data_IF_943696290790
#
_entry.id   IF_943696290790
#
_cell.length_a   1.000
_cell.length_b   1.000
_cell.length_c   1.000
_cell.angle_alpha   90.00
_cell.angle_beta   90.00
_cell.angle_gamma   90.00
#
_symmetry.space_group_name_H-M   'P 1'
#
loop_
_entity.id
_entity.type
_entity.pdbx_description
1 polymer ?
#
# COMPACT_ATOMS: atom_id res chain seq x y z
N UNK A 1 68.56 -1.50 -16.29
CA UNK A 1 67.74 -1.08 -17.52
C UNK A 1 67.12 0.52 -16.64
N UNK A 2 67.01 1.41 -17.45
CA UNK A 2 67.03 2.87 -16.26
C UNK A 2 65.35 2.97 -16.21
N UNK A 3 65.10 3.31 -14.85
CA UNK A 3 64.00 3.61 -15.19
C UNK A 3 63.54 5.03 -15.40
N UNK A 4 64.14 5.84 -16.29
CA UNK A 4 64.03 6.72 -16.65
C UNK A 4 63.26 7.08 -18.06
N UNK A 5 63.77 5.81 -18.63
CA UNK A 5 63.13 5.37 -20.16
C UNK A 5 62.04 5.33 -20.53
N UNK A 6 61.62 4.67 -19.53
CA UNK A 6 59.74 3.86 -19.13
C UNK A 6 59.27 4.55 -18.80
N UNK A 7 59.76 6.23 -18.31
CA UNK A 7 58.90 6.78 -17.82
C UNK A 7 58.39 7.96 -19.38
N UNK A 8 59.21 7.91 -19.88
CA UNK A 8 59.63 8.42 -21.62
C UNK A 8 58.40 7.44 -22.72
N UNK A 9 58.03 6.48 -22.26
CA UNK A 9 57.44 6.16 -23.32
C UNK A 9 55.73 6.14 -23.40
N UNK A 10 55.47 6.48 -24.93
CA UNK A 10 54.01 6.91 -25.25
C UNK A 10 53.27 5.89 -24.28
N UNK A 11 53.36 4.15 -24.57
CA UNK A 11 52.75 3.27 -24.51
C UNK A 11 52.33 3.25 -22.34
N UNK A 12 53.66 3.19 -21.95
CA UNK A 12 53.56 3.84 -20.73
C UNK A 12 52.10 5.18 -20.17
N UNK A 13 52.66 6.12 -20.88
CA UNK A 13 51.59 7.08 -20.15
C UNK A 13 50.08 6.83 -21.58
N UNK A 14 49.47 5.78 -22.33
CA UNK A 14 48.60 5.30 -22.70
C UNK A 14 48.30 4.41 -21.50
N UNK A 15 49.00 3.54 -20.81
CA UNK A 15 48.44 2.65 -19.98
C UNK A 15 48.20 3.27 -18.45
N UNK A 16 48.71 4.40 -18.12
CA UNK A 16 48.74 5.09 -17.06
C UNK A 16 47.04 5.67 -16.79
N UNK A 17 47.50 6.55 -18.57
CA UNK A 17 45.74 6.97 -18.77
C UNK A 17 44.56 6.36 -18.76
N UNK A 18 44.93 4.94 -19.25
CA UNK A 18 43.88 3.49 -19.50
C UNK A 18 43.29 3.54 -17.70
N UNK A 19 44.45 2.91 -17.09
CA UNK A 19 44.18 2.88 -15.73
C UNK A 19 43.84 3.67 -14.64
N UNK A 20 43.84 4.92 -15.08
CA UNK A 20 43.48 6.20 -14.26
C UNK A 20 41.81 5.95 -14.60
N UNK A 21 41.29 6.15 -16.35
CA UNK A 21 40.18 6.35 -16.58
C UNK A 21 39.15 5.04 -16.24
N UNK A 22 39.55 3.62 -16.33
CA UNK A 22 39.12 2.60 -15.86
C UNK A 22 38.80 2.67 -14.37
N UNK A 23 39.90 2.87 -13.02
CA UNK A 23 39.78 2.81 -12.22
C UNK A 23 38.73 4.33 -11.66
N UNK A 24 39.06 5.30 -12.30
CA UNK A 24 37.76 5.77 -11.62
C UNK A 24 35.98 5.58 -12.61
N UNK A 25 36.39 4.75 -13.49
CA UNK A 25 34.86 3.92 -14.34
C UNK A 25 34.74 3.28 -13.20
N UNK A 26 35.62 2.47 -12.40
CA UNK A 26 35.32 1.43 -11.77
C UNK A 26 34.25 1.88 -10.09
N UNK A 27 35.25 2.78 -9.74
CA UNK A 27 34.41 3.64 -8.22
C UNK A 27 33.43 4.39 -8.49
N UNK A 28 33.43 4.90 -9.72
CA UNK A 28 31.93 5.80 -9.73
C UNK A 28 31.30 5.69 -11.07
N UNK A 29 31.70 4.82 -11.57
CA UNK A 29 30.31 3.54 -12.55
C UNK A 29 29.05 3.14 -11.80
N UNK A 30 28.88 2.87 -10.85
CA UNK A 30 28.06 2.60 -10.10
C UNK A 30 26.78 4.21 -9.58
N UNK A 31 27.79 4.93 -9.53
CA UNK A 31 27.13 6.28 -9.19
C UNK A 31 27.13 7.12 -10.58
N UNK A 32 27.33 6.87 -11.64
CA UNK A 32 27.02 7.44 -12.90
C UNK A 32 26.25 6.98 -13.37
N UNK A 33 25.18 5.81 -13.55
CA UNK A 33 24.39 5.13 -14.05
C UNK A 33 24.34 4.63 -14.99
N UNK A 34 25.67 3.91 -15.57
CA UNK A 34 26.02 3.44 -16.95
C UNK A 34 25.60 2.12 -16.80
N UNK A 35 24.52 1.95 -17.02
CA UNK A 35 24.00 0.30 -17.19
C UNK A 35 23.67 0.20 -19.21
N UNK A 36 24.41 0.18 -19.90
CA UNK A 36 23.87 0.24 -21.00
C UNK A 36 23.05 -0.86 -21.82
N UNK A 37 22.63 -1.80 -20.28
CA UNK A 37 21.93 -3.16 -20.93
C UNK A 37 20.46 -2.75 -20.93
N UNK A 38 19.96 -1.89 -20.01
CA UNK A 38 18.93 -1.99 -19.41
C UNK A 38 17.63 -1.24 -19.59
N UNK A 39 17.54 -1.05 -21.03
CA UNK A 39 16.14 -0.31 -22.16
C UNK A 39 15.58 -1.29 -22.65
N UNK A 40 15.69 -2.67 -22.81
CA UNK A 40 14.88 -3.81 -23.05
C UNK A 40 13.73 -4.41 -22.40
N UNK A 41 12.30 -4.42 -22.56
CA UNK A 41 11.74 -4.46 -21.31
C UNK A 41 11.04 -5.96 -22.45
N UNK A 42 11.25 -7.35 -21.24
CA UNK A 42 11.12 -8.25 -22.07
C UNK A 42 9.44 -8.56 -21.26
N UNK A 43 8.41 -8.72 -22.08
CA UNK A 43 7.49 -9.16 -21.81
C UNK A 43 6.85 -10.93 -22.38
N UNK A 44 6.96 -11.22 -20.96
CA UNK A 44 7.44 -13.42 -21.32
C UNK A 44 5.66 -13.50 -21.56
N UNK A 45 5.97 -14.61 -21.63
CA UNK A 45 4.47 -15.46 -22.23
C UNK A 45 3.74 -15.53 -20.78
N UNK A 46 3.97 -15.82 -20.11
CA UNK A 46 3.80 -16.28 -18.77
C UNK A 46 3.26 -14.94 -18.34
N UNK A 47 3.95 -13.99 -18.39
CA UNK A 47 3.25 -12.34 -18.06
C UNK A 47 2.08 -12.00 -19.01
N UNK A 48 1.78 -12.62 -19.95
CA UNK A 48 0.54 -12.18 -20.93
C UNK A 48 -0.75 -13.29 -20.37
N UNK A 49 -0.06 -14.36 -19.57
CA UNK A 49 -1.34 -15.41 -18.97
C UNK A 49 -1.55 -14.55 -17.61
N UNK A 50 -0.78 -14.21 -16.54
CA UNK A 50 -1.33 -13.71 -15.57
C UNK A 50 -1.88 -12.75 -16.06
N UNK A 51 -1.63 -11.48 -17.24
CA UNK A 51 -2.62 -10.19 -17.09
C UNK A 51 -3.92 -11.20 -17.41
N UNK A 52 -4.17 -12.18 -17.93
CA UNK A 52 -4.86 -12.52 -19.06
C UNK A 52 -6.13 -13.32 -17.57
N UNK A 53 -5.41 -13.98 -17.14
CA UNK A 53 -6.00 -14.44 -16.04
C UNK A 53 -6.38 -13.39 -14.74
N UNK A 54 -5.94 -11.98 -14.47
CA UNK A 54 -6.16 -11.04 -13.55
C UNK A 54 -7.21 -10.05 -14.05
N UNK A 55 -7.02 -10.16 -15.38
CA UNK A 55 -8.53 -9.31 -15.77
C UNK A 55 -9.78 -10.02 -15.85
N UNK A 56 -9.34 -11.43 -16.06
CA UNK A 56 -10.67 -12.66 -16.33
C UNK A 56 -11.54 -12.71 -14.91
N UNK A 57 -10.55 -12.83 -13.98
CA UNK A 57 -10.88 -12.72 -12.04
C UNK A 57 -11.67 -11.80 -11.98
N UNK A 58 -11.16 -10.58 -12.12
CA UNK A 58 -11.75 -9.20 -11.65
C UNK A 58 -13.29 -9.06 -12.68
N UNK A 59 -13.15 -9.13 -14.05
CA UNK A 59 -14.13 -8.84 -15.10
C UNK A 59 -15.49 -9.99 -15.63
N UNK A 60 -14.84 -10.91 -14.42
CA UNK A 60 -15.59 -12.20 -15.23
C UNK A 60 -15.94 -12.98 -16.21
N UNK A 61 -14.72 -12.40 -17.62
CA UNK A 61 -15.33 -12.49 -18.40
C UNK A 61 -13.41 -12.40 -19.17
N UNK A 62 -12.76 -13.68 -20.19
CA UNK A 62 -11.31 -12.81 -21.12
C UNK A 62 -11.30 -11.63 -21.59
N UNK A 63 -10.03 -11.18 -21.72
CA UNK A 63 -10.05 -10.13 -22.96
C UNK A 63 -9.96 -10.57 -23.70
N UNK A 64 -10.98 -10.05 -24.75
CA UNK A 64 -10.02 -9.80 -25.99
C UNK A 64 -8.82 -9.24 -26.87
N UNK A 65 -8.48 -9.59 -28.13
CA UNK A 65 -6.99 -9.69 -28.64
C UNK A 65 -6.90 -8.39 -28.25
N UNK A 66 -7.51 -7.04 -29.01
CA UNK A 66 -6.85 -5.72 -28.83
C UNK A 66 -6.96 -5.43 -27.09
N UNK A 67 -7.87 -5.57 -26.44
CA UNK A 67 -7.90 -5.29 -24.76
C UNK A 67 -6.66 -6.08 -24.27
N UNK A 68 -5.84 -6.94 -24.52
CA UNK A 68 -4.94 -7.58 -23.86
C UNK A 68 -3.84 -7.37 -24.58
N UNK A 69 -3.46 -6.77 -25.78
CA UNK A 69 -2.44 -6.05 -26.32
C UNK A 69 -2.80 -4.58 -25.03
N UNK A 70 -3.38 -4.01 -24.73
CA UNK A 70 -3.60 -2.88 -24.05
C UNK A 70 -2.76 -3.26 -22.97
N UNK A 71 -3.17 -4.15 -21.91
CA UNK A 71 -3.10 -4.67 -21.28
C UNK A 71 -1.78 -4.91 -21.05
N UNK A 72 -1.04 -5.21 -22.47
CA UNK A 72 0.85 -5.59 -22.25
C UNK A 72 1.15 -4.07 -22.38
N UNK A 73 0.97 -3.13 -23.30
CA UNK A 73 1.08 -1.52 -23.20
C UNK A 73 1.21 -1.06 -21.92
N UNK A 74 -0.14 -0.93 -21.19
CA UNK A 74 0.44 -0.65 -20.19
C UNK A 74 0.82 -1.31 -19.09
N UNK A 75 1.16 -2.61 -18.93
CA UNK A 75 2.54 -2.97 -17.97
C UNK A 75 4.08 -2.80 -18.68
N UNK A 76 4.23 -2.10 -19.68
CA UNK A 76 5.43 -2.24 -20.69
C UNK A 76 5.55 -0.26 -19.86
N UNK A 77 4.65 0.24 -20.13
CA UNK A 77 4.46 1.72 -19.66
C UNK A 77 4.99 2.16 -18.03
N UNK A 78 4.01 0.98 -17.48
CA UNK A 78 4.26 0.98 -15.38
C UNK A 78 5.84 0.58 -15.46
N UNK A 79 6.21 -0.68 -16.31
CA UNK A 79 7.64 -1.21 -16.39
C UNK A 79 8.68 0.36 -16.67
N UNK A 80 8.80 0.58 -17.96
CA UNK A 80 9.20 2.09 -18.00
C UNK A 80 9.30 3.14 -16.55
N UNK A 81 8.27 3.43 -16.62
CA UNK A 81 7.98 4.23 -15.33
C UNK A 81 9.01 3.94 -14.27
N UNK A 82 8.52 2.71 -13.32
CA UNK A 82 9.48 2.03 -12.38
C UNK A 82 10.78 2.03 -12.62
N UNK A 83 11.35 1.65 -13.37
CA UNK A 83 12.68 1.39 -13.33
C UNK A 83 13.12 2.98 -13.43
N UNK A 84 12.60 4.17 -14.29
CA UNK A 84 13.19 5.26 -14.11
C UNK A 84 13.06 5.76 -12.93
N UNK A 85 11.36 5.53 -12.00
CA UNK A 85 11.54 6.00 -10.52
C UNK A 85 12.60 5.41 -9.79
N UNK A 86 13.17 4.10 -10.02
CA UNK A 86 14.42 3.40 -9.35
C UNK A 86 16.01 4.58 -9.79
N UNK A 87 15.96 4.49 -11.17
CA UNK A 87 17.21 5.35 -11.42
C UNK A 87 17.28 6.60 -11.53
N UNK A 88 16.33 7.31 -10.70
CA UNK A 88 16.11 8.91 -10.20
C UNK A 88 16.18 8.47 -8.54
N UNK A 89 16.18 7.71 -8.16
CA UNK A 89 15.96 7.54 -6.82
C UNK A 89 15.16 7.70 -5.92
N UNK A 90 13.51 7.98 -6.56
CA UNK A 90 12.43 8.13 -5.98
C UNK A 90 11.99 7.30 -4.76
N UNK A 91 12.37 6.09 -5.04
CA UNK A 91 12.35 5.28 -3.51
C UNK A 91 12.60 5.76 -2.30
N UNK A 92 14.54 6.43 -2.69
CA UNK A 92 15.31 6.45 -1.79
C UNK A 92 14.56 7.31 -0.52
N UNK A 93 14.62 7.39 0.84
CA UNK A 93 14.10 8.46 1.82
C UNK A 93 12.78 8.79 1.74
N UNK A 94 12.03 8.20 0.87
CA UNK A 94 10.50 8.49 0.85
C UNK A 94 9.44 7.76 2.17
N UNK A 95 9.29 8.98 2.70
CA UNK A 95 8.33 8.37 3.89
C UNK A 95 7.00 7.82 3.49
N UNK A 96 6.48 8.28 1.85
CA UNK A 96 5.04 7.54 1.76
C UNK A 96 5.43 5.89 1.35
N UNK A 97 6.51 5.55 0.32
CA UNK A 97 7.28 4.48 -0.33
C UNK A 97 7.59 3.42 1.16
N UNK A 98 7.94 4.19 1.97
CA UNK A 98 8.49 3.43 3.04
C UNK A 98 7.26 3.04 3.79
N UNK A 99 6.19 3.69 4.03
CA UNK A 99 4.63 3.59 4.53
C UNK A 99 4.34 2.60 4.00
N UNK A 100 3.86 2.36 2.99
CA UNK A 100 3.01 1.59 1.89
C UNK A 100 3.32 0.31 2.18
N UNK A 101 4.76 0.10 1.80
CA UNK A 101 5.65 -1.08 2.37
C UNK A 101 5.71 -1.92 3.38
N UNK A 102 5.69 -1.35 4.64
CA UNK A 102 5.31 -1.41 5.95
C UNK A 102 3.77 -2.12 5.72
N UNK A 103 3.23 -0.87 5.49
CA UNK A 103 1.37 -1.70 5.19
C UNK A 103 1.19 -3.13 4.84
N UNK A 104 1.94 -3.21 3.72
CA UNK A 104 2.11 -4.54 2.73
C UNK A 104 2.46 -5.85 3.46
N UNK A 105 3.59 -5.62 4.51
CA UNK A 105 4.06 -6.30 5.51
C UNK A 105 3.17 -7.18 6.47
N UNK A 106 2.38 -5.64 7.13
CA UNK A 106 1.23 -5.99 7.96
C UNK A 106 -0.05 -6.84 6.87
N UNK A 107 -0.20 -6.31 5.98
CA UNK A 107 -1.03 -7.39 5.13
C UNK A 107 -1.18 -8.79 5.25
N UNK A 108 0.45 -9.25 4.67
CA UNK A 108 1.06 -10.47 4.58
C UNK A 108 0.56 -10.98 5.95
N UNK A 109 0.65 -10.59 6.62
CA UNK A 109 1.32 -11.08 8.55
C UNK A 109 -0.14 -11.56 8.83
N UNK A 110 -1.09 -10.75 8.71
CA UNK A 110 -2.44 -10.83 9.30
C UNK A 110 -3.12 -11.75 8.50
N UNK A 111 -2.82 -12.17 6.74
CA UNK A 111 -3.08 -13.26 5.96
C UNK A 111 -3.07 -14.28 6.30
N UNK A 112 -1.74 -14.76 6.87
CA UNK A 112 -1.03 -15.81 7.50
C UNK A 112 -1.72 -16.25 8.86
N UNK A 113 -1.86 -15.16 9.47
CA UNK A 113 -2.86 -15.55 10.94
C UNK A 113 -4.23 -16.32 10.90
N UNK A 114 -4.71 -15.64 9.43
CA UNK A 114 -5.99 -16.29 9.12
C UNK A 114 -6.44 -17.47 8.72
N UNK A 115 -4.93 -17.89 8.34
CA UNK A 115 -5.12 -19.32 8.31
C UNK A 115 -5.48 -20.37 9.00
N UNK A 116 -5.40 -20.10 10.03
CA UNK A 116 -5.24 -21.42 11.46
C UNK A 116 -7.26 -20.99 11.85
N UNK A 117 -7.65 -21.34 11.56
CA UNK A 117 -9.50 -21.25 11.30
C UNK A 117 -9.47 -22.47 12.84
N UNK A 118 -10.17 -21.36 14.16
CA UNK A 118 -9.71 -22.04 15.43
C UNK A 118 -11.06 -23.24 15.03
N UNK A 119 -10.65 -24.08 16.44
CA UNK A 119 -11.94 -25.14 16.96
C UNK A 119 -12.81 -24.86 17.04
N UNK A 120 -14.18 -25.59 16.55
CA UNK A 120 -15.61 -25.06 16.81
C UNK A 120 -15.75 -25.24 18.44
N UNK A 121 -14.61 -25.78 18.69
CA UNK A 121 -15.18 -26.29 20.60
C UNK A 121 -14.49 -24.96 21.21
N UNK A 122 -13.32 -23.91 20.93
CA UNK A 122 -12.54 -23.09 21.38
C UNK A 122 -13.42 -21.44 20.90
N UNK A 123 -14.18 -21.68 19.36
CA UNK A 123 -14.90 -20.61 19.39
C UNK A 123 -16.69 -21.01 20.19
N UNK A 124 -17.04 -21.96 20.52
CA UNK A 124 -18.25 -22.11 21.74
C UNK A 124 -17.84 -21.91 22.83
N UNK A 125 -16.74 -22.12 23.40
CA UNK A 125 -16.03 -21.44 24.54
C UNK A 125 -15.79 -19.66 24.94
N UNK A 126 -15.41 -19.48 23.72
CA UNK A 126 -14.91 -18.39 23.56
C UNK A 126 -16.13 -17.12 23.51
N UNK A 127 -17.29 -17.83 22.93
CA UNK A 127 -18.82 -17.31 23.04
C UNK A 127 -19.47 -17.42 24.18
N UNK A 128 -19.50 -18.07 25.01
CA UNK A 128 -19.89 -18.48 26.97
C UNK A 128 -19.34 -17.50 27.36
N UNK A 129 -17.78 -17.20 27.55
CA UNK A 129 -16.83 -16.54 28.65
C UNK A 129 -17.54 -15.25 28.07
N UNK A 130 -18.34 -14.77 26.70
CA UNK A 130 -18.37 -13.72 26.34
C UNK A 130 -19.50 -13.24 26.20
N UNK A 131 -20.31 -13.79 26.59
CA UNK A 131 -21.87 -13.66 26.15
C UNK A 131 -22.33 -12.52 26.54
N UNK A 132 -21.97 -11.48 27.60
CA UNK A 132 -22.47 -10.21 27.85
C UNK A 132 -22.04 -9.09 26.90
N UNK A 133 -21.22 -9.30 25.93
CA UNK A 133 -20.66 -8.01 25.05
C UNK A 133 -21.66 -8.79 23.22
N UNK A 134 -22.33 -10.26 23.87
CA UNK A 134 -23.06 -10.27 22.53
C UNK A 134 -24.66 -9.94 22.71
N UNK A 135 -24.95 -9.33 23.93
CA UNK A 135 -25.94 -8.45 24.35
C UNK A 135 -26.68 -7.35 23.57
N UNK A 136 -27.53 -7.53 22.78
CA UNK A 136 -28.50 -6.64 22.36
C UNK A 136 -28.86 -5.41 23.56
N UNK A 137 -28.31 -4.61 23.54
CA UNK A 137 -29.53 -3.51 25.15
C UNK A 137 -30.59 -3.65 24.64
N UNK A 138 -31.44 -3.24 25.81
CA UNK A 138 -33.08 -3.52 25.98
C UNK A 138 -33.14 -1.33 25.72
N UNK A 139 -34.00 -1.28 24.13
CA UNK A 139 -34.00 -0.28 23.69
C UNK A 139 -35.38 0.55 24.10
N UNK A 140 -35.68 1.86 24.53
CA UNK A 140 -36.88 2.31 24.98
C UNK A 140 -37.19 3.18 24.16
N UNK A 141 -37.88 2.82 23.75
CA UNK A 141 -38.87 4.17 23.25
C UNK A 141 -39.49 5.25 24.01
N UNK A 142 -38.94 6.98 24.05
CA UNK A 142 -39.60 7.24 25.01
C UNK A 142 -39.91 9.06 24.63
N UNK A 143 -40.10 9.91 24.65
CA UNK A 143 -40.97 11.39 24.63
C UNK A 143 -40.63 12.29 25.34
N UNK A 144 -39.76 13.01 25.56
CA UNK A 144 -39.40 14.10 25.96
C UNK A 144 -39.98 15.94 25.75
N UNK A 145 -40.39 16.76 26.60
CA UNK A 145 -41.22 17.62 26.40
C UNK A 145 -40.16 18.24 27.48
N UNK A 146 -39.40 19.29 27.22
CA UNK A 146 -38.50 20.15 28.16
C UNK A 146 -38.85 21.33 28.11
N UNK A 147 -39.22 22.02 29.35
CA UNK A 147 -39.28 23.30 29.89
C UNK A 147 -38.50 24.13 31.14
N UNK A 148 -37.69 25.15 30.33
CA UNK A 148 -37.13 25.95 31.16
C UNK A 148 -37.30 27.07 31.58
N UNK A 149 -37.11 26.56 33.24
CA UNK A 149 -37.02 27.42 34.46
C UNK A 149 -36.67 28.98 34.11
N UNK A 150 -35.58 29.19 33.62
CA UNK A 150 -35.30 30.55 33.04
C UNK A 150 -36.14 31.63 32.65
N UNK A 151 -36.98 30.72 31.77
CA UNK A 151 -37.99 31.66 30.68
C UNK A 151 -39.53 31.75 31.23
N UNK A 152 -39.74 30.38 32.43
CA UNK A 152 -41.25 30.36 32.40
C UNK A 152 -40.85 30.41 34.06
N UNK A 153 -40.00 30.85 34.57
CA UNK A 153 -39.67 31.06 36.13
C UNK A 153 -40.84 30.00 36.88
N UNK A 154 -40.94 30.54 38.10
CA UNK A 154 -41.73 29.11 39.23
C UNK A 154 -42.78 28.87 38.73
N UNK A 155 -43.41 28.88 37.31
CA UNK A 155 -44.63 28.35 36.88
C UNK A 155 -44.15 26.94 36.18
N UNK A 156 -42.96 26.74 36.12
CA UNK A 156 -42.00 25.62 34.77
C UNK A 156 -42.23 24.11 35.40
N UNK A 157 -42.42 24.15 36.69
CA UNK A 157 -43.04 22.73 37.18
C UNK A 157 -44.79 22.53 37.32
N UNK A 158 -45.43 23.66 37.13
CA UNK A 158 -46.98 22.86 36.72
C UNK A 158 -47.49 23.29 35.46
N UNK A 159 -46.67 23.69 34.56
CA UNK A 159 -46.96 23.81 33.21
C UNK A 159 -46.44 22.75 32.83
N UNK A 160 -45.27 22.07 32.91
CA UNK A 160 -44.82 20.80 32.71
C UNK A 160 -46.02 19.64 33.50
N UNK A 161 -46.57 19.64 34.19
CA UNK A 161 -47.37 18.74 34.99
C UNK A 161 -48.32 18.58 34.22
N UNK A 162 -49.15 19.59 34.23
CA UNK A 162 -50.23 19.90 33.23
C UNK A 162 -50.17 19.02 31.51
N UNK A 163 -48.92 19.84 30.97
CA UNK A 163 -48.35 18.93 29.34
C UNK A 163 -48.14 17.41 29.77
N UNK A 164 -47.33 16.82 30.75
CA UNK A 164 -47.59 15.65 31.12
C UNK A 164 -48.93 14.51 31.19
N UNK A 165 -49.60 15.10 31.82
CA UNK A 165 -51.20 14.93 32.16
C UNK A 165 -52.26 14.95 30.57
N UNK A 166 -51.73 15.07 29.34
CA UNK A 166 -52.23 15.75 28.20
C UNK A 166 -50.84 14.61 27.28
N UNK A 167 -50.11 13.73 27.36
CA UNK A 167 -48.83 12.66 27.04
C UNK A 167 -49.50 11.42 27.23
N UNK A 168 -50.31 11.12 26.36
CA UNK A 168 -50.24 9.23 26.22
C UNK A 168 -49.39 8.95 25.53
N UNK A 169 -48.93 7.69 26.39
CA UNK A 169 -48.03 6.76 25.68
C UNK A 169 -48.47 6.05 24.61
N UNK A 170 -47.81 5.92 23.49
CA UNK A 170 -47.92 5.54 22.20
C UNK A 170 -47.49 3.96 22.64
#
# INVERSE_FOLDING_TARGET
MSWQRLLHEPLVHFLLAGSVLFGLSALFGESFGVNSNDTRIYVSAEKIQQLHETWSRQRGTPPTAAQLRNLAEDFIREEVLYREAIASGLDQDDTIVRRRLSQKVEFLAQSIASTVEPADAEVQQFFEDNKEKYIVPTQVAFSHVYFSSSRRGAQAPDDARTVLATLTSD
#
